data_IF_120830922370
#
_entry.id   IF_120830922370
#
_cell.length_a   1.000
_cell.length_b   1.000
_cell.length_c   1.000
_cell.angle_alpha   90.00
_cell.angle_beta   90.00
_cell.angle_gamma   90.00
#
_symmetry.space_group_name_H-M   'P 1'
#
loop_
_entity.id
_entity.type
_entity.pdbx_description
1 polymer ?
#
# COMPACT_ATOMS: atom_id res chain seq x y z
N UNK A 1 -46.47 -16.72 -13.37
CA UNK A 1 -44.71 -16.53 -14.53
C UNK A 1 -44.12 -16.09 -13.36
N UNK A 2 -42.92 -16.77 -13.67
CA UNK A 2 -41.55 -16.58 -13.01
C UNK A 2 -40.36 -16.33 -13.64
N UNK A 3 -39.91 -15.26 -14.00
CA UNK A 3 -39.36 -14.81 -15.10
C UNK A 3 -38.18 -15.33 -14.52
N UNK A 4 -36.95 -16.23 -15.21
CA UNK A 4 -35.87 -16.26 -14.50
C UNK A 4 -34.48 -15.83 -15.16
N UNK A 5 -34.14 -14.55 -14.54
CA UNK A 5 -32.63 -13.34 -15.06
C UNK A 5 -32.03 -14.48 -15.27
N UNK A 6 -31.67 -14.85 -16.79
CA UNK A 6 -30.61 -15.37 -17.16
C UNK A 6 -29.15 -14.65 -16.40
N UNK A 7 -28.26 -14.86 -15.08
CA UNK A 7 -26.93 -14.14 -15.11
C UNK A 7 -25.82 -14.51 -16.54
N UNK A 8 -25.57 -13.75 -16.76
CA UNK A 8 -24.88 -13.05 -17.86
C UNK A 8 -23.44 -14.34 -17.37
N UNK A 9 -22.64 -14.85 -18.16
CA UNK A 9 -20.99 -15.11 -17.50
C UNK A 9 -20.62 -13.75 -16.69
N UNK A 10 -19.76 -14.10 -15.40
CA UNK A 10 -19.40 -13.46 -14.71
C UNK A 10 -17.75 -13.28 -15.17
N UNK A 11 -16.93 -12.08 -15.27
CA UNK A 11 -15.61 -11.79 -16.22
C UNK A 11 -15.05 -12.78 -15.21
N UNK A 12 -14.62 -14.04 -16.14
CA UNK A 12 -13.22 -14.55 -15.75
C UNK A 12 -12.24 -14.21 -15.44
N UNK A 13 -12.10 -12.72 -14.36
CA UNK A 13 -10.98 -12.71 -14.78
C UNK A 13 -9.73 -13.30 -13.89
N UNK A 14 -8.93 -13.75 -14.48
CA UNK A 14 -7.38 -14.30 -14.89
C UNK A 14 -7.10 -14.56 -13.93
N UNK A 15 -7.29 -16.07 -13.38
CA UNK A 15 -6.61 -16.62 -11.60
C UNK A 15 -5.45 -15.90 -11.21
N UNK A 16 -4.30 -15.81 -11.80
CA UNK A 16 -2.96 -15.34 -12.20
C UNK A 16 -3.58 -13.60 -11.00
N UNK A 17 -3.91 -12.89 -12.22
CA UNK A 17 -4.40 -11.40 -11.69
C UNK A 17 -4.88 -11.16 -10.63
N UNK A 18 -6.54 -12.30 -9.87
CA UNK A 18 -7.28 -12.36 -8.63
C UNK A 18 -5.67 -12.59 -7.80
N UNK A 19 -5.21 -13.78 -7.99
CA UNK A 19 -3.89 -14.00 -6.55
C UNK A 19 -3.03 -12.90 -6.18
N UNK A 20 -2.65 -12.18 -7.87
CA UNK A 20 -1.76 -10.94 -7.57
C UNK A 20 -2.23 -9.97 -6.46
N UNK A 21 -3.44 -9.36 -6.72
CA UNK A 21 -4.32 -8.69 -6.07
C UNK A 21 -4.53 -9.11 -4.71
N UNK A 22 -4.87 -9.99 -4.38
CA UNK A 22 -5.15 -10.67 -2.77
C UNK A 22 -3.85 -10.84 -2.22
N UNK A 23 -2.44 -10.69 -3.01
CA UNK A 23 -1.47 -11.03 -2.12
C UNK A 23 -0.56 -9.09 -2.23
N UNK A 24 -1.00 -8.22 -3.02
CA UNK A 24 -0.73 -6.92 -2.39
C UNK A 24 -1.61 -6.16 -1.61
N UNK A 25 -2.77 -6.85 -1.05
CA UNK A 25 -4.11 -6.12 -0.12
C UNK A 25 -3.21 -6.25 1.35
N UNK A 26 -2.57 -7.07 1.85
CA UNK A 26 -1.87 -6.86 3.35
C UNK A 26 -1.01 -5.98 2.89
N UNK A 27 0.16 -5.94 2.15
CA UNK A 27 1.13 -4.30 1.90
C UNK A 27 0.34 -3.06 1.37
N UNK A 28 -0.37 -2.88 0.56
CA UNK A 28 -0.99 -2.02 0.37
C UNK A 28 -1.80 -0.96 1.78
N UNK A 29 -2.74 -1.81 2.58
CA UNK A 29 -3.27 -1.43 3.54
C UNK A 29 -2.17 -0.86 4.48
N UNK A 30 -1.26 -1.72 4.61
CA UNK A 30 0.00 -1.07 5.85
C UNK A 30 0.47 0.14 5.20
N UNK A 31 0.72 0.01 4.19
CA UNK A 31 1.56 1.35 3.08
C UNK A 31 1.17 2.43 3.05
N UNK A 32 -0.44 2.17 3.17
CA UNK A 32 -1.48 3.49 3.20
C UNK A 32 -1.93 3.78 4.24
N UNK A 33 -1.37 2.97 5.51
CA UNK A 33 -1.82 3.19 7.06
C UNK A 33 -0.68 4.55 7.73
N UNK A 34 0.90 4.09 6.93
CA UNK A 34 2.15 5.41 7.10
C UNK A 34 1.60 6.25 6.41
N UNK A 35 1.20 6.61 5.68
CA UNK A 35 0.96 7.83 5.59
C UNK A 35 -0.37 8.83 5.90
N UNK A 36 -0.45 8.46 7.37
CA UNK A 36 -1.46 9.18 8.17
C UNK A 36 -1.42 11.03 7.96
N UNK A 37 -2.53 11.67 8.44
CA UNK A 37 -2.33 13.08 8.51
C UNK A 37 -1.69 13.30 9.50
N UNK A 38 -1.04 12.94 10.22
CA UNK A 38 -0.19 13.58 11.29
C UNK A 38 1.53 13.06 10.66
N UNK A 39 2.02 12.13 9.66
CA UNK A 39 3.12 12.43 9.13
C UNK A 39 2.86 13.22 8.32
N UNK A 40 1.44 13.30 7.47
CA UNK A 40 1.70 14.55 6.16
C UNK A 40 1.91 15.73 6.72
N UNK A 41 1.67 16.17 8.15
CA UNK A 41 1.98 17.55 8.78
C UNK A 41 3.11 17.31 9.21
N UNK A 42 4.00 16.58 10.22
CA UNK A 42 5.11 15.97 10.02
C UNK A 42 6.61 16.54 9.00
N UNK A 43 5.79 16.40 7.88
CA UNK A 43 6.90 16.16 6.42
C UNK A 43 6.78 17.47 5.90
N UNK A 44 5.45 18.47 5.92
CA UNK A 44 5.18 19.10 5.68
C UNK A 44 6.07 20.52 6.58
N UNK A 45 5.95 20.50 7.64
CA UNK A 45 6.80 21.03 8.87
C UNK A 45 8.09 20.93 8.58
N UNK A 46 8.92 19.76 8.41
CA UNK A 46 9.80 19.57 8.01
C UNK A 46 10.40 20.03 6.42
N UNK A 47 9.60 19.72 5.61
CA UNK A 47 9.58 20.47 4.22
C UNK A 47 9.88 21.87 4.09
N UNK A 48 9.45 22.77 4.74
CA UNK A 48 9.20 23.87 4.80
C UNK A 48 10.57 24.78 5.65
N UNK A 49 10.75 24.02 7.13
CA UNK A 49 11.96 24.13 7.04
C UNK A 49 13.50 23.99 7.15
N UNK A 50 13.48 22.58 6.24
CA UNK A 50 14.68 22.20 5.71
C UNK A 50 14.75 22.29 4.32
N UNK A 51 13.51 22.46 3.17
CA UNK A 51 13.21 22.10 1.90
C UNK A 51 13.68 20.71 1.58
N UNK A 52 14.81 20.56 0.13
CA UNK A 52 15.29 19.40 0.13
C UNK A 52 16.45 18.87 1.08
N UNK A 53 17.26 19.73 1.84
CA UNK A 53 18.62 19.33 2.63
C UNK A 53 18.63 18.34 3.12
N UNK A 54 17.21 17.50 3.29
CA UNK A 54 17.48 16.22 4.54
C UNK A 54 16.90 14.94 3.19
N UNK A 55 16.17 15.30 2.11
CA UNK A 55 16.03 14.23 1.15
C UNK A 55 17.07 12.91 1.01
N UNK A 56 18.31 13.47 1.02
CA UNK A 56 19.61 12.49 1.14
C UNK A 56 19.02 10.93 1.59
N UNK A 57 18.16 11.12 3.30
CA UNK A 57 18.32 10.61 4.40
C UNK A 57 17.13 9.47 3.64
N UNK A 58 15.84 9.74 3.06
CA UNK A 58 15.27 8.81 1.82
C UNK A 58 16.03 7.35 1.16
N UNK A 59 17.21 7.64 1.31
CA UNK A 59 18.46 6.69 0.45
C UNK A 59 18.41 5.48 1.80
N UNK A 60 18.64 6.06 3.10
CA UNK A 60 18.20 4.98 4.11
C UNK A 60 17.56 4.30 4.96
N UNK A 61 16.39 5.67 4.55
CA UNK A 61 15.02 5.09 5.62
C UNK A 61 13.99 4.30 4.64
N UNK A 62 14.18 4.44 3.50
CA UNK A 62 13.29 3.52 2.52
C UNK A 62 13.70 2.29 2.38
N UNK A 63 14.75 1.79 2.53
CA UNK A 63 15.43 0.32 2.63
C UNK A 63 14.67 -0.26 4.14
N UNK A 64 15.50 0.57 5.17
CA UNK A 64 15.20 0.28 6.18
C UNK A 64 13.40 -0.22 6.50
N UNK A 65 12.87 0.92 6.23
CA UNK A 65 11.43 0.28 5.98
C UNK A 65 11.09 -0.65 5.33
N UNK A 66 11.29 -0.75 4.38
CA UNK A 66 11.32 -2.04 3.34
C UNK A 66 11.73 -3.33 4.52
N UNK A 67 12.94 -3.13 4.96
CA UNK A 67 13.32 -4.96 5.83
C UNK A 67 12.33 -4.91 6.53
N UNK A 68 11.33 -3.88 7.92
CA UNK A 68 10.46 -3.67 8.60
C UNK A 68 9.79 -4.26 8.25
N UNK A 69 8.72 -3.76 7.20
CA UNK A 69 7.77 -4.53 6.59
C UNK A 69 7.62 -5.92 6.09
N UNK A 70 8.95 -6.26 6.04
CA UNK A 70 9.30 -7.68 5.25
C UNK A 70 9.35 -8.54 6.58
N UNK A 71 9.55 -8.16 7.69
CA UNK A 71 10.09 -9.10 9.29
C UNK A 71 8.61 -9.16 9.46
N UNK A 72 8.01 -7.92 9.52
CA UNK A 72 6.43 -8.02 10.46
C UNK A 72 5.63 -9.25 9.47
N UNK A 73 5.67 -8.60 8.09
CA UNK A 73 4.95 -10.04 7.04
C UNK A 73 5.48 -11.29 7.02
N UNK A 74 6.59 -11.21 7.75
CA UNK A 74 6.72 -13.12 8.28
C UNK A 74 6.66 -13.25 9.63
N UNK A 75 6.60 -12.49 10.41
CA UNK A 75 5.94 -12.72 12.27
C UNK A 75 4.47 -12.76 11.98
N UNK A 76 3.91 -12.15 11.20
CA UNK A 76 2.24 -11.61 10.98
C UNK A 76 1.58 -12.83 10.17
#
# INVERSE_FOLDING_TARGET
MSAATKRGPAPTLDPKWLRFVRLLGPGLITGASDDDPSGIATYSQAGAQFGFAISWTMLFSYPLMVAIQQISARIG
#
